data_IF_374139434327
#
_entry.id   IF_374139434327
#
_cell.length_a   1.000
_cell.length_b   1.000
_cell.length_c   1.000
_cell.angle_alpha   90.00
_cell.angle_beta   90.00
_cell.angle_gamma   90.00
#
_symmetry.space_group_name_H-M   'P 1'
#
loop_
_entity.id
_entity.type
_entity.pdbx_description
1 polymer ?
#
# COMPACT_ATOMS: atom_id res chain seq x y z
N UNK A 1 -17.90 -2.76 -11.24
CA UNK A 1 -18.27 -2.59 -11.99
C UNK A 1 -19.38 -1.32 -12.13
N UNK A 2 -20.08 -1.47 -11.45
CA UNK A 2 -21.44 -0.60 -11.45
C UNK A 2 -20.96 0.82 -10.97
N UNK A 3 -19.83 1.11 -10.24
CA UNK A 3 -19.41 2.18 -9.84
C UNK A 3 -18.22 2.87 -10.59
N UNK A 4 -17.29 2.25 -11.22
CA UNK A 4 -16.53 2.30 -11.74
C UNK A 4 -16.82 2.45 -13.30
N UNK A 5 -18.22 1.95 -14.05
CA UNK A 5 -18.12 1.95 -15.27
C UNK A 5 -19.40 3.09 -15.32
N UNK A 6 -20.79 2.16 -14.36
CA UNK A 6 -22.26 2.84 -14.64
C UNK A 6 -21.72 4.47 -14.01
N UNK A 7 -21.44 4.84 -13.05
CA UNK A 7 -20.86 5.94 -12.44
C UNK A 7 -22.01 6.02 -10.83
N UNK A 8 -22.37 5.23 -10.48
CA UNK A 8 -23.82 4.23 -9.72
C UNK A 8 -23.00 2.96 -8.77
N UNK A 9 -23.05 3.91 -7.34
CA UNK A 9 -23.25 2.78 -6.83
C UNK A 9 -24.63 1.83 -6.05
N UNK A 10 -24.96 0.69 -6.27
CA UNK A 10 -25.66 -0.42 -5.62
C UNK A 10 -25.48 -0.41 -4.43
N UNK A 11 -26.57 -0.21 -3.61
CA UNK A 11 -27.04 0.12 -1.93
C UNK A 11 -27.54 -1.64 -1.59
N UNK A 12 -27.46 -1.84 -0.39
CA UNK A 12 -28.06 -3.17 0.13
C UNK A 12 -28.92 -2.97 -0.06
N UNK A 13 -29.83 -3.82 -0.50
CA UNK A 13 -31.24 -4.21 -0.49
C UNK A 13 -32.38 -2.40 -0.60
N UNK A 14 -32.95 -2.73 -1.66
CA UNK A 14 -34.20 -1.92 -2.30
C UNK A 14 -33.91 -0.48 -2.99
N UNK A 15 -32.62 0.24 -2.79
CA UNK A 15 -32.22 1.32 -3.14
C UNK A 15 -31.75 1.20 -4.12
N UNK A 16 -32.15 2.33 -4.99
CA UNK A 16 -32.16 2.93 -6.45
C UNK A 16 -30.29 3.06 -6.47
N UNK A 17 -30.12 3.19 -7.60
CA UNK A 17 -28.22 2.96 -7.87
C UNK A 17 -28.58 4.50 -7.51
N UNK A 18 -27.35 4.87 -6.64
CA UNK A 18 -26.90 6.60 -6.06
C UNK A 18 -26.07 6.44 -7.35
N UNK A 19 -25.85 7.87 -7.60
CA UNK A 19 -24.72 8.25 -8.43
C UNK A 19 -23.10 8.12 -7.57
N UNK A 20 -22.25 7.95 -8.21
CA UNK A 20 -20.83 7.61 -7.44
C UNK A 20 -19.98 8.66 -8.10
N UNK A 21 -19.60 9.62 -7.52
CA UNK A 21 -18.21 10.66 -8.96
C UNK A 21 -16.92 10.45 -7.54
N UNK A 22 -16.02 9.15 -8.13
CA UNK A 22 -15.25 10.01 -6.37
C UNK A 22 -14.39 8.89 -7.38
N UNK A 23 -12.62 8.64 -6.62
CA UNK A 23 -11.62 7.76 -6.74
C UNK A 23 -12.36 6.98 -6.24
N UNK A 24 -11.85 5.16 -6.59
CA UNK A 24 -11.70 3.93 -5.89
C UNK A 24 -10.07 3.99 -5.79
N UNK A 25 -9.77 4.22 -4.39
CA UNK A 25 -7.96 3.54 -3.76
C UNK A 25 -8.42 2.14 -3.37
N UNK A 26 -7.63 1.31 -3.92
CA UNK A 26 -7.65 -0.26 -3.06
C UNK A 26 -5.60 -0.04 -2.58
N UNK A 27 -5.77 -0.88 -1.66
CA UNK A 27 -3.71 -1.98 -1.68
C UNK A 27 -4.17 -2.76 -2.11
N UNK A 28 -3.30 -3.50 -2.61
CA UNK A 28 -3.07 -5.08 -2.19
C UNK A 28 -1.22 -5.34 -2.27
N UNK A 29 -0.96 -6.45 -1.90
CA UNK A 29 0.21 -7.13 -2.68
C UNK A 29 0.26 -7.68 -3.66
N UNK A 30 1.53 -7.98 -3.81
CA UNK A 30 2.02 -8.07 -5.05
C UNK A 30 1.37 -9.65 -5.55
N UNK A 31 1.32 -10.65 -4.83
CA UNK A 31 1.18 -11.92 -5.26
C UNK A 31 -0.53 -11.83 -5.56
N UNK A 32 -1.40 -11.34 -4.62
CA UNK A 32 -2.90 -10.98 -4.79
C UNK A 32 -2.81 -10.75 -6.05
N UNK A 33 -2.34 -9.30 -6.28
CA UNK A 33 -2.46 -8.82 -7.15
C UNK A 33 -2.29 -9.24 -8.72
N UNK A 34 -1.22 -10.07 -8.55
CA UNK A 34 -0.51 -11.30 -10.01
C UNK A 34 -1.44 -12.48 -10.24
N UNK A 35 -2.45 -12.69 -8.92
CA UNK A 35 -3.62 -13.50 -9.10
C UNK A 35 -4.85 -12.49 -9.58
N UNK A 36 -5.37 -11.44 -9.30
CA UNK A 36 -6.11 -10.89 -9.89
C UNK A 36 -6.00 -10.85 -10.98
N UNK A 37 -4.97 -10.40 -11.68
CA UNK A 37 -4.70 -9.63 -13.29
C UNK A 37 -4.65 -11.02 -13.89
N UNK A 38 -4.27 -12.17 -13.35
CA UNK A 38 -4.46 -13.68 -14.38
C UNK A 38 -6.10 -13.75 -14.68
N UNK A 39 -6.72 -13.47 -13.58
CA UNK A 39 -7.90 -13.33 -13.90
C UNK A 39 -8.55 -13.28 -14.73
N UNK A 40 -9.56 -13.91 -16.37
CA UNK A 40 -9.76 -13.47 -17.30
C UNK A 40 -11.31 -12.86 -17.01
N UNK A 41 -11.68 -13.20 -15.95
CA UNK A 41 -13.17 -12.31 -15.50
C UNK A 41 -13.10 -10.58 -15.22
N UNK A 42 -11.43 -10.34 -14.97
CA UNK A 42 -11.29 -9.11 -14.41
C UNK A 42 -10.20 -8.08 -15.51
N UNK A 43 -10.06 -8.67 -16.87
CA UNK A 43 -9.99 -7.75 -17.60
C UNK A 43 -9.75 -6.46 -18.04
N UNK A 44 -11.81 -6.33 -18.25
CA UNK A 44 -12.53 -5.39 -18.31
C UNK A 44 -11.83 -4.17 -16.99
N UNK A 45 -11.73 -4.49 -15.55
CA UNK A 45 -11.21 -3.88 -14.78
C UNK A 45 -9.52 -3.21 -15.04
N UNK A 46 -8.78 -4.23 -15.61
CA UNK A 46 -7.50 -3.84 -16.10
C UNK A 46 -7.05 -2.62 -16.54
N UNK A 47 -8.23 -2.21 -17.55
CA UNK A 47 -8.18 -1.03 -18.29
C UNK A 47 -8.01 0.43 -17.81
N UNK A 48 -8.81 0.29 -16.44
CA UNK A 48 -9.43 1.46 -15.87
C UNK A 48 -9.15 1.48 -14.51
N UNK A 49 -8.02 0.52 -14.36
CA UNK A 49 -6.93 0.80 -13.14
C UNK A 49 -5.57 1.37 -13.32
N UNK A 50 -5.40 2.40 -12.28
CA UNK A 50 -4.07 2.94 -12.71
C UNK A 50 -3.06 2.19 -11.63
N UNK A 51 -2.31 1.59 -11.51
CA UNK A 51 -0.84 1.07 -10.75
C UNK A 51 -0.21 2.08 -10.20
N UNK A 52 0.08 1.79 -8.98
CA UNK A 52 1.04 2.39 -8.59
C UNK A 52 2.08 1.67 -7.76
N UNK A 53 3.31 1.61 -7.86
CA UNK A 53 4.47 0.96 -7.60
C UNK A 53 4.79 1.31 -6.60
N UNK A 54 4.83 0.83 -5.13
CA UNK A 54 5.34 1.38 -4.41
C UNK A 54 6.56 0.48 -3.75
N UNK A 55 8.06 0.67 -3.75
CA UNK A 55 9.11 0.13 -4.07
C UNK A 55 9.65 -0.05 -1.85
N UNK A 56 9.97 -1.01 -1.90
CA UNK A 56 11.13 -0.84 -0.47
C UNK A 56 11.87 0.02 -0.22
N UNK A 57 11.78 1.34 0.79
CA UNK A 57 12.60 2.00 1.66
C UNK A 57 14.06 1.40 1.71
N UNK A 58 14.93 2.25 0.49
CA UNK A 58 16.26 1.37 0.72
C UNK A 58 17.32 2.67 0.88
N UNK A 59 16.79 3.59 1.49
CA UNK A 59 17.28 4.58 2.04
C UNK A 59 17.46 4.67 3.35
N UNK A 60 18.66 4.66 3.99
CA UNK A 60 18.60 4.52 5.82
C UNK A 60 17.98 5.99 6.07
N UNK A 61 18.39 7.04 5.65
CA UNK A 61 17.93 8.27 6.19
C UNK A 61 16.35 8.57 5.81
N UNK A 62 15.72 7.84 5.05
CA UNK A 62 14.20 7.61 4.84
C UNK A 62 13.53 7.02 5.98
N UNK A 63 13.99 5.62 5.80
CA UNK A 63 13.55 4.85 6.99
C UNK A 63 13.66 5.17 8.12
N UNK A 64 14.54 6.06 8.43
CA UNK A 64 14.78 7.11 10.44
C UNK A 64 13.71 7.61 10.41
N UNK A 65 13.47 8.39 9.30
CA UNK A 65 12.07 9.80 9.46
C UNK A 65 10.92 8.79 9.36
N UNK A 66 10.76 7.48 8.74
CA UNK A 66 8.74 6.29 8.84
C UNK A 66 9.49 6.21 10.48
N UNK A 67 10.26 6.09 11.28
CA UNK A 67 10.18 5.70 12.80
C UNK A 67 10.09 6.76 13.26
N UNK A 68 10.86 7.82 12.99
CA UNK A 68 10.10 8.90 14.18
C UNK A 68 8.95 9.20 13.46
N UNK A 69 8.42 9.39 12.51
CA UNK A 69 6.55 9.77 12.18
C UNK A 69 6.33 8.74 13.21
N UNK A 70 6.22 7.50 13.14
CA UNK A 70 5.58 6.24 13.59
C UNK A 70 5.79 6.40 15.34
N UNK A 71 6.56 6.53 16.07
CA UNK A 71 6.72 7.06 16.93
C UNK A 71 6.31 8.23 17.69
N UNK A 72 6.13 9.13 17.06
CA UNK A 72 5.63 10.29 17.61
C UNK A 72 4.26 10.45 17.14
N UNK A 73 3.61 9.71 16.51
CA UNK A 73 2.14 9.40 16.36
C UNK A 73 1.64 8.21 17.16
N UNK A 74 2.53 7.05 18.16
CA UNK A 74 2.40 6.03 18.45
C UNK A 74 1.80 6.49 19.94
N UNK A 75 1.52 5.30 21.43
CA UNK A 75 1.41 5.32 22.54
C UNK A 75 3.19 5.99 23.12
N UNK A 76 3.88 5.85 22.33
CA UNK A 76 4.99 5.58 23.16
C UNK A 76 5.76 6.66 22.64
N UNK A 77 5.32 7.70 22.40
CA UNK A 77 5.81 8.92 21.97
C UNK A 77 6.60 9.64 22.85
N UNK A 78 6.21 9.71 23.99
CA UNK A 78 7.02 9.94 25.43
C UNK A 78 8.11 9.26 26.12
N UNK A 79 8.35 7.79 25.65
CA UNK A 79 9.22 7.02 26.06
C UNK A 79 10.16 7.24 25.87
N UNK A 80 11.26 7.06 26.67
CA UNK A 80 12.57 6.85 26.28
C UNK A 80 13.16 6.49 25.26
N UNK A 81 14.13 7.02 24.29
CA UNK A 81 14.40 6.11 23.62
C UNK A 81 16.21 6.02 23.09
N UNK A 82 16.76 5.53 23.44
CA UNK A 82 18.52 5.31 23.48
C UNK A 82 18.55 5.85 22.18
N UNK A 83 20.04 6.98 22.32
CA UNK A 83 20.54 7.74 21.07
C UNK A 83 20.87 6.27 19.94
N UNK A 84 20.64 6.93 18.67
CA UNK A 84 21.05 5.88 17.72
C UNK A 84 20.24 4.64 17.64
N UNK A 85 18.86 4.81 18.68
CA UNK A 85 18.40 3.05 18.18
C UNK A 85 17.54 3.20 17.14
N UNK A 86 17.21 4.45 16.17
CA UNK A 86 16.49 4.67 15.27
C UNK A 86 17.55 4.52 13.84
N UNK A 87 18.96 4.83 14.15
CA UNK A 87 19.72 4.43 13.00
C UNK A 87 19.91 3.30 12.66
N UNK A 88 20.33 2.36 14.27
CA UNK A 88 20.62 1.11 13.84
C UNK A 88 19.72 0.16 13.86
N UNK A 89 18.13 0.54 14.06
CA UNK A 89 17.22 -0.60 13.10
C UNK A 89 16.89 0.11 11.88
N UNK A 90 17.11 0.79 11.18
CA UNK A 90 16.79 1.22 9.90
C UNK A 90 18.27 0.78 9.25
N UNK A 91 18.85 0.91 9.31
CA UNK A 91 20.59 -0.28 8.77
C UNK A 91 20.01 -1.31 9.16
N UNK A 92 19.88 -1.61 9.94
CA UNK A 92 19.45 -3.53 9.63
C UNK A 92 18.17 -3.53 8.80
N UNK A 93 17.06 -3.08 9.05
CA UNK A 93 15.65 -2.89 7.77
C UNK A 93 16.21 -3.19 6.46
N UNK A 94 16.80 -1.69 6.28
CA UNK A 94 17.58 -1.47 4.76
C UNK A 94 18.53 -2.71 4.55
N UNK A 95 19.30 -3.16 5.43
CA UNK A 95 20.21 -4.39 4.64
C UNK A 95 19.40 -5.54 4.10
N UNK A 96 17.99 -6.17 5.72
CA UNK A 96 17.65 -7.02 4.76
C UNK A 96 16.96 -7.05 3.54
N UNK A 97 16.69 -5.77 3.02
CA UNK A 97 16.09 -5.47 1.50
C UNK A 97 17.06 -5.46 0.77
N UNK A 98 18.58 -5.37 0.77
CA UNK A 98 19.35 -4.76 -0.44
C UNK A 98 19.49 -6.40 -1.49
N UNK A 99 18.93 -7.78 -0.82
CA UNK A 99 18.85 -8.99 -1.56
C UNK A 99 17.50 -8.86 -2.05
N UNK A 100 17.28 -9.49 -3.12
CA UNK A 100 15.95 -9.31 -3.93
C UNK A 100 15.32 -10.40 -3.17
N UNK A 101 14.22 -9.98 -2.31
CA UNK A 101 13.44 -11.23 -1.77
C UNK A 101 12.39 -11.84 -3.01
N UNK A 102 12.32 -13.29 -2.65
CA UNK A 102 12.07 -13.83 -3.56
C UNK A 102 10.05 -14.10 -3.71
N UNK A 103 9.50 -13.23 -3.11
CA UNK A 103 8.28 -12.76 -3.14
C UNK A 103 7.71 -11.00 -3.42
N UNK A 104 8.72 -10.49 -3.44
CA UNK A 104 8.21 -9.16 -4.27
C UNK A 104 9.80 -8.53 -4.72
N UNK A 105 9.14 -7.81 -5.77
CA UNK A 105 10.02 -7.06 -6.50
C UNK A 105 10.90 -5.35 -6.18
N UNK A 106 11.81 -5.04 -6.20
CA UNK A 106 12.77 -3.97 -5.51
C UNK A 106 12.08 -3.05 -6.20
N UNK A 107 11.29 -2.98 -7.60
CA UNK A 107 11.26 -1.83 -8.58
C UNK A 107 9.91 -1.99 -8.96
#
# INVERSE_FOLDING_TARGET
LTATQEGNFKGTEGFSAIPFNGCILAHSNESEWQTFRNNKHNEAFLDRIYIVKVPYCLQVSEEVRIYEKLLHHSSLSTAPCAPGTLDMMAQFSVLTRLKEPENSSIY
#
